data_IF_897986243926
#
_entry.id   IF_897986243926
#
_cell.length_a   1.000
_cell.length_b   1.000
_cell.length_c   1.000
_cell.angle_alpha   90.00
_cell.angle_beta   90.00
_cell.angle_gamma   90.00
#
_symmetry.space_group_name_H-M   'P 1'
#
loop_
_entity.id
_entity.type
_entity.pdbx_description
1 polymer ?
#
# COMPACT_ATOMS: atom_id res chain seq x y z
N UNK A 1 18.49 3.46 -59.76
CA UNK A 1 18.02 1.97 -58.39
C UNK A 1 16.96 1.77 -58.02
N UNK A 2 16.66 0.33 -57.77
CA UNK A 2 15.37 0.11 -57.70
C UNK A 2 15.03 0.27 -56.61
N UNK A 3 13.77 0.32 -56.47
CA UNK A 3 12.85 0.98 -55.85
C UNK A 3 12.37 -0.52 -55.11
N UNK A 4 12.98 -0.76 -53.55
CA UNK A 4 12.05 -1.78 -53.12
C UNK A 4 10.95 -1.60 -52.03
N UNK A 5 9.88 -1.89 -51.76
CA UNK A 5 8.49 -1.22 -51.01
C UNK A 5 8.42 -2.70 -49.79
N UNK A 6 8.82 -2.24 -49.03
CA UNK A 6 8.72 -3.54 -47.88
C UNK A 6 7.43 -3.35 -46.86
N UNK A 7 6.63 -4.16 -46.88
CA UNK A 7 4.83 -4.43 -46.60
C UNK A 7 5.12 -5.05 -44.70
N UNK A 8 5.35 -3.86 -44.41
CA UNK A 8 5.07 -3.98 -42.51
C UNK A 8 3.62 -4.43 -42.36
N UNK A 9 3.59 -5.99 -42.31
CA UNK A 9 2.40 -6.68 -41.65
C UNK A 9 2.17 -6.18 -40.15
N UNK A 10 1.02 -6.21 -39.67
CA UNK A 10 0.42 -6.25 -38.42
C UNK A 10 0.88 -4.95 -37.53
N UNK A 11 1.00 -3.84 -38.25
CA UNK A 11 1.45 -2.28 -37.86
C UNK A 11 -0.30 -1.46 -36.72
N UNK A 12 -1.17 -2.31 -37.14
CA UNK A 12 -2.74 -1.53 -36.60
C UNK A 12 -2.44 -2.27 -35.41
N UNK A 13 -2.34 -4.02 -35.10
CA UNK A 13 -2.00 -4.48 -34.02
C UNK A 13 -1.33 -4.08 -32.81
N UNK A 14 0.10 -4.08 -33.51
CA UNK A 14 0.94 -3.14 -32.99
C UNK A 14 0.29 -1.62 -31.97
N UNK A 15 0.03 -1.45 -32.85
CA UNK A 15 -0.91 0.43 -32.62
C UNK A 15 -1.16 0.24 -31.38
N UNK A 16 -2.38 -0.55 -31.56
CA UNK A 16 -3.96 -1.29 -30.46
C UNK A 16 -3.12 -1.76 -29.15
N UNK A 17 -2.36 -3.11 -29.20
CA UNK A 17 -1.24 -2.80 -27.92
C UNK A 17 -0.78 -2.21 -27.28
N UNK A 18 -0.07 -1.02 -27.78
CA UNK A 18 1.12 -0.10 -27.54
C UNK A 18 -0.07 1.24 -27.11
N UNK A 19 -1.26 1.03 -27.37
CA UNK A 19 -2.12 2.34 -26.97
C UNK A 19 -2.94 1.35 -25.51
N UNK A 20 -3.13 0.43 -25.25
CA UNK A 20 -3.68 -0.61 -24.23
C UNK A 20 -2.67 -1.02 -23.08
N UNK A 21 -1.02 -0.92 -23.54
CA UNK A 21 -0.08 -1.63 -22.41
C UNK A 21 -0.22 -0.73 -21.48
N UNK A 22 -0.37 0.87 -21.72
CA UNK A 22 -0.41 1.51 -20.21
C UNK A 22 -1.41 1.04 -19.03
N UNK A 23 -3.36 0.83 -19.92
CA UNK A 23 -4.04 0.81 -19.08
C UNK A 23 -3.55 -0.73 -18.33
N UNK A 24 -3.67 -1.90 -19.39
CA UNK A 24 -3.31 -3.11 -18.93
C UNK A 24 -2.07 -3.37 -17.60
N UNK A 25 -1.21 -2.42 -17.39
CA UNK A 25 -0.28 -2.26 -17.13
C UNK A 25 -0.62 -2.04 -15.83
N UNK A 26 -1.59 -0.66 -15.90
CA UNK A 26 -1.53 -0.08 -14.59
C UNK A 26 -3.00 -0.99 -14.01
N UNK A 27 -3.72 -1.71 -14.77
CA UNK A 27 -4.84 -2.52 -14.33
C UNK A 27 -4.31 -3.94 -13.38
N UNK A 28 -2.83 -4.24 -13.72
CA UNK A 28 -2.12 -5.44 -13.11
C UNK A 28 -1.83 -4.84 -11.74
N UNK A 29 -0.82 -3.56 -12.01
CA UNK A 29 -0.48 -3.06 -10.60
C UNK A 29 -1.26 -2.27 -9.76
N UNK A 30 -2.51 -2.03 -9.76
CA UNK A 30 -4.01 -1.90 -9.07
C UNK A 30 -4.00 -3.59 -8.54
N UNK A 31 -4.19 -4.30 -8.78
CA UNK A 31 -4.29 -5.66 -8.27
C UNK A 31 -3.08 -5.88 -7.30
N UNK A 32 -2.08 -6.06 -7.75
CA UNK A 32 -0.73 -6.15 -6.77
C UNK A 32 -1.19 -4.83 -5.88
N UNK A 33 -1.01 -3.74 -5.82
CA UNK A 33 -1.53 -3.02 -4.98
C UNK A 33 -2.23 -3.27 -3.90
N UNK A 34 -3.82 -3.67 -4.79
CA UNK A 34 -4.93 -3.90 -3.75
C UNK A 34 -4.31 -5.47 -3.11
N UNK A 35 -3.87 -6.31 -3.62
CA UNK A 35 -3.35 -7.53 -2.68
C UNK A 35 -2.58 -7.48 -1.50
N UNK A 36 -1.59 -6.47 -1.94
CA UNK A 36 -0.21 -6.54 -0.54
C UNK A 36 -0.85 -5.37 0.35
N UNK A 37 -1.94 -4.31 0.39
CA UNK A 37 -2.56 -3.61 0.94
C UNK A 37 -3.50 -4.85 2.26
N UNK A 38 -4.00 -5.65 1.66
CA UNK A 38 -4.68 -6.58 2.19
C UNK A 38 -3.96 -7.37 3.25
N UNK A 39 -3.13 -7.50 2.93
CA UNK A 39 -1.89 -8.59 3.58
C UNK A 39 -1.29 -7.52 4.69
N UNK A 40 -0.91 -6.49 4.36
CA UNK A 40 -0.58 -5.38 5.13
C UNK A 40 -1.79 -5.15 6.62
N UNK A 41 -2.78 -5.30 6.09
CA UNK A 41 -4.09 -5.13 7.29
C UNK A 41 -4.44 -6.16 7.64
N UNK A 42 -4.10 -7.48 7.31
CA UNK A 42 -3.95 -8.47 7.93
C UNK A 42 -2.79 -8.89 9.17
N UNK A 43 -1.69 -8.46 9.07
CA UNK A 43 -0.58 -8.66 9.19
C UNK A 43 -0.75 -7.69 11.06
N UNK A 44 -1.28 -6.14 10.33
CA UNK A 44 -1.14 -5.23 11.53
C UNK A 44 -1.92 -5.53 12.51
N UNK A 45 -3.45 -6.34 11.77
CA UNK A 45 -4.23 -6.77 12.97
C UNK A 45 -3.88 -7.94 13.51
N UNK A 46 -3.03 -8.79 12.83
CA UNK A 46 -2.69 -9.39 13.93
C UNK A 46 -1.19 -9.14 15.02
N UNK A 47 -0.48 -8.26 15.00
CA UNK A 47 0.42 -7.44 15.31
C UNK A 47 -0.25 -6.81 16.49
N UNK A 48 -1.13 -6.05 16.04
CA UNK A 48 -2.05 -4.84 17.15
C UNK A 48 -2.11 -5.73 18.26
N UNK A 49 -2.01 -4.73 19.84
CA UNK A 49 -2.36 -5.55 21.31
C UNK A 49 -3.59 -5.18 21.19
N UNK A 50 -4.21 -6.52 21.93
CA UNK A 50 -5.30 -6.88 22.03
C UNK A 50 -5.92 -6.10 23.07
N UNK A 51 -6.50 -4.91 22.90
CA UNK A 51 -7.06 -3.98 24.38
C UNK A 51 -8.43 -4.91 24.18
N UNK A 52 -9.56 -4.56 25.69
CA UNK A 52 -10.93 -4.73 26.03
C UNK A 52 -11.99 -4.75 25.16
N UNK A 53 -12.09 -3.82 23.79
CA UNK A 53 -13.15 -3.48 22.92
C UNK A 53 -12.60 -4.06 21.54
N UNK A 54 -11.46 -4.15 21.46
CA UNK A 54 -10.95 -4.84 20.13
C UNK A 54 -10.95 -3.66 19.39
N UNK A 55 -11.40 -2.28 19.42
CA UNK A 55 -11.37 -0.92 19.01
C UNK A 55 -9.85 -0.62 17.46
N UNK A 56 -8.87 -0.99 18.10
CA UNK A 56 -7.87 -0.49 17.61
C UNK A 56 -7.73 -1.90 16.34
N UNK A 57 -7.76 -3.07 17.09
CA UNK A 57 -7.74 -4.30 15.65
C UNK A 57 -8.75 -3.61 14.87
N UNK A 58 -10.13 -3.37 15.16
CA UNK A 58 -11.19 -3.06 14.28
C UNK A 58 -10.84 -2.23 13.30
N UNK A 59 -10.04 -0.89 13.48
CA UNK A 59 -10.01 0.28 13.20
C UNK A 59 -9.05 0.39 11.51
N UNK A 60 -8.09 -1.06 11.57
CA UNK A 60 -7.19 -1.06 10.65
C UNK A 60 -8.01 -1.26 9.54
N UNK A 61 -7.68 -1.24 8.38
CA UNK A 61 -8.49 -1.32 7.31
C UNK A 61 -7.88 -0.65 6.06
N UNK A 62 -7.49 -1.20 4.80
CA UNK A 62 -7.42 -0.93 3.61
C UNK A 62 -8.37 0.32 3.11
N UNK A 63 -8.16 1.30 2.82
CA UNK A 63 -8.86 2.21 2.06
C UNK A 63 -8.12 2.90 0.54
N UNK A 64 -9.26 2.69 -0.24
CA UNK A 64 -8.84 3.48 -1.80
C UNK A 64 -8.73 5.29 -0.99
N UNK A 65 -7.87 5.71 -1.87
CA UNK A 65 -7.73 7.07 -1.52
C UNK A 65 -7.60 7.63 -3.01
N UNK A 66 -7.55 7.41 -3.71
CA UNK A 66 -8.16 7.52 -5.44
C UNK A 66 -8.72 7.93 -5.32
N UNK A 67 -10.24 7.88 -5.09
CA UNK A 67 -11.60 8.68 -4.75
C UNK A 67 -11.33 9.93 -3.95
N UNK A 68 -10.73 9.72 -3.04
CA UNK A 68 -10.88 10.99 -1.99
C UNK A 68 -9.85 11.71 -2.70
N UNK A 69 -8.71 11.63 -2.95
CA UNK A 69 -7.62 13.02 -3.65
C UNK A 69 -8.07 13.16 -5.06
N UNK A 70 -9.21 12.69 -5.90
CA UNK A 70 -9.19 13.49 -7.16
C UNK A 70 -8.18 12.78 -8.62
N UNK A 71 -7.89 11.52 -7.69
CA UNK A 71 -6.60 11.35 -8.79
C UNK A 71 -7.64 10.75 -9.90
N UNK A 72 -6.87 10.93 -11.14
CA UNK A 72 -7.63 10.04 -12.18
C UNK A 72 -6.94 8.65 -12.44
N UNK A 73 -5.99 8.50 -11.72
CA UNK A 73 -5.61 7.44 -11.34
C UNK A 73 -5.87 6.33 -10.37
N UNK A 74 -6.45 5.19 -10.22
CA UNK A 74 -6.80 4.75 -9.04
C UNK A 74 -5.98 3.57 -8.71
N UNK A 75 -5.02 3.96 -8.38
CA UNK A 75 -4.03 3.09 -7.57
C UNK A 75 -3.60 3.23 -6.44
N UNK A 76 -4.01 4.35 -5.86
CA UNK A 76 -3.43 4.17 -4.45
C UNK A 76 -4.40 3.70 -3.06
N UNK A 77 -3.91 2.61 -2.65
CA UNK A 77 -4.93 2.17 -1.30
C UNK A 77 -3.43 2.08 -0.52
N UNK A 78 -4.54 2.56 0.47
CA UNK A 78 -3.35 2.99 1.88
C UNK A 78 -3.63 1.87 2.80
N UNK A 79 -3.34 1.57 3.75
CA UNK A 79 -3.67 1.11 5.10
C UNK A 79 -3.77 1.97 5.89
N UNK A 80 -4.96 2.21 6.77
CA UNK A 80 -5.20 3.42 7.45
C UNK A 80 -5.91 3.18 8.58
N UNK A 81 -6.12 3.08 9.69
CA UNK A 81 -6.89 2.93 10.65
C UNK A 81 -8.05 4.26 10.87
N UNK A 82 -8.92 4.23 11.01
CA UNK A 82 -10.24 4.85 11.67
C UNK A 82 -9.96 5.15 12.63
N UNK A 83 -9.37 6.96 12.53
CA UNK A 83 -9.03 7.72 13.21
C UNK A 83 -10.47 7.91 14.81
N UNK A 84 -11.72 7.74 14.32
CA UNK A 84 -12.88 7.84 15.53
C UNK A 84 -12.48 6.59 16.00
N UNK A 85 -12.72 5.67 15.65
CA UNK A 85 -12.00 4.00 16.61
C UNK A 85 -10.84 3.80 17.40
N UNK A 86 -9.99 4.43 16.92
CA UNK A 86 -9.05 4.37 17.41
C UNK A 86 -8.30 5.66 17.29
N UNK A 87 -8.19 6.36 17.95
CA UNK A 87 -7.69 7.94 17.97
C UNK A 87 -6.15 7.92 18.66
N UNK A 88 -5.78 7.19 19.57
CA UNK A 88 -4.83 6.46 20.21
C UNK A 88 -3.84 5.83 19.43
N UNK A 89 -4.08 5.04 18.64
CA UNK A 89 -2.90 4.46 17.91
C UNK A 89 -1.62 4.94 17.62
N UNK A 90 -1.94 6.06 17.33
CA UNK A 90 -0.24 6.37 17.32
C UNK A 90 0.52 6.56 18.35
N UNK A 91 -0.16 7.10 19.42
CA UNK A 91 0.71 6.56 20.51
C UNK A 91 1.44 4.76 20.96
N UNK A 92 0.16 4.21 20.39
CA UNK A 92 0.87 2.91 20.38
C UNK A 92 1.64 2.02 19.41
N UNK A 93 2.03 2.71 18.39
CA UNK A 93 2.76 2.49 17.08
C UNK A 93 4.01 3.39 17.79
N UNK A 94 3.93 4.85 18.22
CA UNK A 94 5.28 5.51 18.50
C UNK A 94 5.80 5.76 19.76
N UNK A 95 4.83 5.62 20.62
CA UNK A 95 5.12 5.49 22.40
C UNK A 95 5.00 6.82 22.57
N UNK A 96 5.16 7.26 23.80
CA UNK A 96 5.51 8.51 24.15
C UNK A 96 6.64 8.92 24.96
N UNK A 97 6.96 10.52 24.84
CA UNK A 97 7.90 10.49 25.69
C UNK A 97 7.45 10.61 27.67
N UNK A 98 7.99 11.02 28.29
CA UNK A 98 8.03 11.07 29.52
C UNK A 98 6.75 12.37 29.71
N UNK A 99 5.46 11.98 30.53
CA UNK A 99 4.50 12.64 30.69
C UNK A 99 4.21 13.02 31.96
N UNK A 100 4.15 14.15 32.26
CA UNK A 100 3.73 15.33 33.15
C UNK A 100 2.43 16.22 33.21
N UNK A 101 1.73 15.67 34.29
CA UNK A 101 0.47 16.79 34.23
C UNK A 101 1.59 18.40 34.66
N UNK A 102 -0.05 19.43 34.50
CA UNK A 102 0.49 20.89 35.18
C UNK A 102 1.03 20.97 36.63
N UNK A 103 0.44 20.24 37.35
CA UNK A 103 0.58 20.26 38.65
C UNK A 103 1.75 18.79 39.31
N UNK A 104 2.81 18.71 38.39
CA UNK A 104 3.87 17.94 38.46
C UNK A 104 3.79 16.55 38.70
N UNK A 105 2.84 16.10 38.88
CA UNK A 105 2.46 14.58 39.02
C UNK A 105 3.05 13.65 37.66
N UNK A 106 4.12 12.54 37.51
CA UNK A 106 4.64 11.58 37.03
C UNK A 106 3.33 11.10 35.97
N UNK A 107 3.12 11.21 34.68
CA UNK A 107 2.14 9.65 34.62
C UNK A 107 3.06 8.73 33.34
N UNK A 108 4.34 8.65 34.00
CA UNK A 108 5.34 7.91 32.86
C UNK A 108 5.41 8.15 31.44
N UNK A 109 6.06 6.97 30.79
CA UNK A 109 6.19 6.48 29.54
C UNK A 109 5.49 5.33 29.18
N UNK A 110 4.66 5.63 27.56
CA UNK A 110 3.86 4.63 27.17
C UNK A 110 5.18 3.99 25.81
N UNK A 111 5.44 3.00 26.37
CA UNK A 111 6.46 1.99 25.21
C UNK A 111 5.80 2.21 23.95
N UNK A 112 6.55 2.53 22.68
CA UNK A 112 6.12 1.74 21.61
C UNK A 112 6.09 0.38 21.06
N UNK A 113 4.84 0.03 20.36
CA UNK A 113 4.68 -0.64 20.04
C UNK A 113 4.32 -0.65 18.23
N UNK A 114 5.31 -0.81 17.23
CA UNK A 114 5.21 -0.25 15.81
C UNK A 114 4.15 -2.01 15.13
N UNK A 115 3.33 -1.94 15.75
CA UNK A 115 2.42 -2.94 15.04
C UNK A 115 2.33 -2.75 13.55
N UNK A 116 2.31 -1.65 13.01
CA UNK A 116 1.97 -1.38 11.42
C UNK A 116 3.61 -1.62 10.58
N UNK A 117 4.36 -0.96 11.41
CA UNK A 117 5.53 -0.98 10.92
C UNK A 117 6.42 -2.39 10.18
N UNK A 118 6.19 -3.14 11.67
CA UNK A 118 6.26 -4.41 11.46
C UNK A 118 5.52 -5.11 10.40
N UNK A 119 4.41 -5.12 10.46
CA UNK A 119 3.14 -5.43 9.17
C UNK A 119 4.00 -5.31 7.55
N UNK A 120 4.24 -4.08 7.69
CA UNK A 120 4.34 -3.18 6.42
C UNK A 120 5.92 -3.96 5.71
N UNK A 121 7.41 -3.94 6.76
CA UNK A 121 8.44 -4.85 6.74
C UNK A 121 7.94 -6.14 6.49
N UNK A 122 7.57 -6.67 6.81
CA UNK A 122 7.06 -8.07 6.54
C UNK A 122 6.53 -8.05 5.18
N UNK A 123 5.35 -7.18 4.14
CA UNK A 123 5.32 -8.07 3.44
C UNK A 123 5.92 -6.71 2.50
N UNK A 124 7.06 -5.98 2.65
CA UNK A 124 7.16 -5.14 1.48
C UNK A 124 7.94 -5.61 0.79
N UNK A 125 9.09 -7.03 1.23
CA UNK A 125 9.78 -7.68 0.30
C UNK A 125 8.92 -8.41 -1.07
N UNK A 126 7.70 -8.75 -0.56
CA UNK A 126 7.20 -9.65 -1.96
C UNK A 126 5.75 -8.49 -2.40
N UNK A 127 6.26 -7.49 -1.64
CA UNK A 127 4.98 -6.00 -2.95
C UNK A 127 6.08 -5.98 -3.70
N UNK A 128 7.51 -5.63 -3.32
CA UNK A 128 8.73 -5.01 -4.25
C UNK A 128 9.18 -6.27 -5.29
N UNK A 129 8.83 -7.22 -4.89
CA UNK A 129 9.10 -8.22 -6.06
C UNK A 129 8.03 -8.28 -6.77
N UNK A 130 7.21 -8.33 -6.84
CA UNK A 130 5.74 -8.14 -7.66
C UNK A 130 5.76 -7.42 -8.38
N UNK A 131 5.74 -5.90 -7.82
CA UNK A 131 6.03 -4.74 -8.95
C UNK A 131 7.17 -4.84 -10.05
N UNK A 132 8.30 -5.33 -9.56
CA UNK A 132 9.94 -5.33 -10.11
C UNK A 132 9.68 -6.68 -11.22
N UNK A 133 8.66 -7.33 -10.79
CA UNK A 133 8.47 -8.58 -12.00
C UNK A 133 7.74 -7.91 -13.42
N UNK A 134 6.38 -7.56 -12.72
CA UNK A 134 5.26 -6.85 -13.74
C UNK A 134 5.76 -5.93 -14.44
N UNK A 135 7.24 -4.86 -14.35
CA UNK A 135 7.19 -3.28 -14.42
C UNK A 135 8.50 -4.07 -15.55
N UNK A 136 9.60 -4.86 -14.95
CA UNK A 136 10.59 -5.18 -15.70
C UNK A 136 10.31 -6.63 -16.12
N UNK A 137 9.50 -7.23 -16.83
CA UNK A 137 9.31 -8.32 -17.29
C UNK A 137 10.32 -9.00 -18.23
N UNK A 138 10.66 -10.34 -17.29
CA UNK A 138 12.33 -11.48 -17.54
C UNK A 138 12.46 -10.92 -19.19
N UNK A 139 13.49 -10.08 -19.31
CA UNK A 139 14.17 -10.02 -20.32
C UNK A 139 14.35 -11.56 -21.15
N UNK A 140 13.28 -12.26 -21.78
CA UNK A 140 13.45 -13.40 -22.82
C UNK A 140 13.31 -12.15 -24.33
N UNK A 141 14.59 -12.27 -24.28
CA UNK A 141 15.25 -11.67 -25.48
C UNK A 141 16.48 -12.51 -25.81
#
# INVERSE_FOLDING_TARGET
>A
MPEFTVKLEGQEEFKVRVSNFNHILATDLEKIVKRNATRVTKEGKANAPIGPTGNLQNSIRSKDVSKKLGLAYKHAKTTAARKKMAPHRHLVELGTRDRMTKSGASRGRMPSNPFMARAESKVAPQYQREIRERIFRKEEL
#
